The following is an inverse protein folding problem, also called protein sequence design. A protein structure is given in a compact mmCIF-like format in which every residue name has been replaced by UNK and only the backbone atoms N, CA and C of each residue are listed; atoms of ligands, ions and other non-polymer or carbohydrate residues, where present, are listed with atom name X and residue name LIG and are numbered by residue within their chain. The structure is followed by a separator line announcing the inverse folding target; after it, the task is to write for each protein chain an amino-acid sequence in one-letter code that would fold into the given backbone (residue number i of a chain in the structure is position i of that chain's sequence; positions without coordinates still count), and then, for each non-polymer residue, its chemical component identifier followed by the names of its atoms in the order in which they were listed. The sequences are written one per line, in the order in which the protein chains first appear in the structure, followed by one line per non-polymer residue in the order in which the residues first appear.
data_IF_758480729366
#
_entry.id   IF_758480729366
#
_cell.length_a   1.000
_cell.length_b   1.000
_cell.length_c   1.000
_cell.angle_alpha   90.00
_cell.angle_beta   90.00
_cell.angle_gamma   90.00
#
_symmetry.space_group_name_H-M   'P 1'
#
loop_
_entity.id
_entity.type
_entity.pdbx_description
1 polymer ?
#
# COMPACT_ATOMS: atom_id res chain seq x y z
N UNK A 1 -33.63 59.07 -27.33
CA UNK A 1 -32.88 60.45 -26.45
C UNK A 1 -33.52 60.96 -25.75
N UNK A 2 -32.38 61.15 -24.29
CA UNK A 2 -32.32 61.81 -23.26
C UNK A 2 -33.91 61.61 -22.30
N UNK A 3 -33.30 60.84 -21.15
CA UNK A 3 -32.58 61.79 -19.70
C UNK A 3 -32.51 61.28 -18.64
N UNK A 4 -31.39 61.15 -18.18
CA UNK A 4 -30.60 60.48 -17.21
C UNK A 4 -31.22 61.65 -15.95
N UNK A 5 -31.28 61.08 -14.86
CA UNK A 5 -31.13 61.93 -13.42
C UNK A 5 -31.24 60.86 -12.10
N UNK A 6 -30.07 60.40 -11.32
CA UNK A 6 -29.32 60.89 -10.82
C UNK A 6 -29.97 61.13 -9.49
N UNK A 7 -29.23 60.05 -8.23
CA UNK A 7 -29.14 60.51 -7.18
C UNK A 7 -30.10 60.41 -6.07
N UNK A 8 -29.94 58.51 -5.59
CA UNK A 8 -29.95 58.63 -3.79
C UNK A 8 -29.21 56.99 -3.48
N UNK A 9 -28.01 57.03 -2.74
CA UNK A 9 -27.66 57.56 -1.36
C UNK A 9 -28.16 56.48 -0.76
N UNK A 10 -27.45 55.58 -0.25
CA UNK A 10 -26.97 54.65 0.64
C UNK A 10 -25.80 53.87 0.73
N UNK A 11 -25.01 54.27 1.54
CA UNK A 11 -24.04 54.04 2.31
C UNK A 11 -24.20 52.70 3.34
N UNK A 12 -23.81 51.21 3.24
CA UNK A 12 -23.84 50.83 4.64
C UNK A 12 -22.57 50.20 4.49
N UNK A 13 -21.25 50.75 4.82
CA UNK A 13 -20.38 49.79 5.57
C UNK A 13 -20.46 48.61 6.62
N UNK A 14 -20.33 47.37 6.40
CA UNK A 14 -20.41 46.63 7.47
C UNK A 14 -19.08 45.75 7.66
N UNK A 15 -17.71 45.98 8.04
CA UNK A 15 -16.80 45.46 8.79
C UNK A 15 -17.17 44.03 9.27
N UNK A 16 -16.83 42.92 9.27
CA UNK A 16 -16.58 41.61 10.13
C UNK A 16 -16.02 40.67 9.61
N UNK A 17 -14.42 41.01 10.03
CA UNK A 17 -13.07 39.98 10.15
C UNK A 17 -13.68 38.93 11.09
N UNK A 18 -13.99 38.35 11.04
CA UNK A 18 -13.41 37.01 12.10
C UNK A 18 -13.18 35.91 11.55
N UNK A 19 -11.43 35.87 12.17
CA UNK A 19 -10.47 35.11 12.20
C UNK A 19 -10.94 34.66 13.48
N UNK A 20 -11.29 32.91 13.68
CA UNK A 20 -11.03 32.19 14.51
C UNK A 20 -10.76 30.49 14.09
N UNK A 21 -9.91 29.76 14.44
CA UNK A 21 -9.23 28.41 13.95
C UNK A 21 -10.79 27.70 14.65
N UNK A 22 -10.82 26.40 13.49
CA UNK A 22 -10.73 25.06 13.96
C UNK A 22 -10.03 23.94 13.14
N UNK A 23 -9.85 22.89 13.20
CA UNK A 23 -9.53 21.90 12.47
C UNK A 23 -10.78 20.73 12.00
N UNK A 24 -10.86 20.51 11.03
CA UNK A 24 -11.44 19.33 10.81
C UNK A 24 -9.96 18.50 9.81
N UNK A 25 -9.12 18.35 10.56
CA UNK A 25 -8.75 16.43 10.25
C UNK A 25 -9.73 15.89 9.64
N UNK A 26 -9.60 15.89 8.15
CA UNK A 26 -10.73 14.66 8.09
C UNK A 26 -10.07 13.43 8.00
N UNK A 27 -10.05 12.96 9.21
CA UNK A 27 -10.06 11.52 10.01
C UNK A 27 -11.27 10.94 8.29
N UNK A 28 -10.27 10.12 7.89
CA UNK A 28 -11.02 9.54 6.29
C UNK A 28 -11.17 8.39 7.31
N UNK A 29 -12.34 7.92 8.17
CA UNK A 29 -12.91 6.75 8.32
C UNK A 29 -12.24 5.49 7.29
N UNK A 30 -11.28 5.28 8.34
CA UNK A 30 -11.24 3.84 7.72
C UNK A 30 -12.27 2.75 7.32
N UNK A 31 -12.60 2.54 6.03
CA UNK A 31 -13.77 1.64 5.62
C UNK A 31 -13.94 0.62 6.89
N UNK A 32 -15.07 0.42 7.61
CA UNK A 32 -14.83 -0.62 8.53
C UNK A 32 -15.18 -2.08 7.90
N UNK A 33 -14.34 -2.21 6.56
CA UNK A 33 -14.64 -3.68 6.23
C UNK A 33 -13.06 -3.98 5.75
N UNK A 34 -12.34 -3.45 6.46
CA UNK A 34 -10.84 -3.99 6.54
C UNK A 34 -10.62 -5.24 7.00
N UNK A 35 -11.25 -6.51 6.34
CA UNK A 35 -11.08 -8.17 6.38
C UNK A 35 -9.96 -8.37 5.72
N UNK A 36 -9.72 -9.70 6.58
CA UNK A 36 -7.97 -9.96 5.96
C UNK A 36 -8.15 -10.63 4.16
N UNK A 37 -9.28 -11.19 3.68
CA UNK A 37 -9.46 -11.49 2.67
C UNK A 37 -9.25 -10.06 1.62
N UNK A 38 -10.02 -9.22 1.71
CA UNK A 38 -9.81 -7.50 1.68
C UNK A 38 -8.28 -7.25 1.30
N UNK A 39 -8.04 -7.68 2.24
CA UNK A 39 -6.34 -7.34 2.79
C UNK A 39 -5.42 -7.80 1.78
N UNK A 40 -5.62 -9.04 1.62
CA UNK A 40 -4.88 -10.04 0.31
C UNK A 40 -5.36 -9.90 -0.76
N UNK A 41 -6.56 -9.31 -1.08
CA UNK A 41 -6.97 -8.96 -2.24
C UNK A 41 -5.91 -7.76 -2.47
N UNK A 42 -5.90 -6.72 -1.53
CA UNK A 42 -4.89 -5.17 -2.24
C UNK A 42 -3.24 -5.42 -1.73
N UNK A 43 -3.08 -6.75 -1.52
CA UNK A 43 -1.10 -7.38 -1.68
C UNK A 43 -1.16 -7.45 -3.06
N UNK A 44 -2.48 -8.30 -3.60
CA UNK A 44 -1.97 -8.97 -4.78
C UNK A 44 -1.39 -7.94 -5.54
N UNK A 45 -0.12 -8.26 -7.01
CA UNK A 45 -0.25 -7.56 -7.73
C UNK A 45 1.53 -7.61 -7.95
N UNK A 46 1.87 -7.41 -8.81
CA UNK A 46 3.13 -6.95 -9.57
C UNK A 46 3.51 -5.90 -8.72
N UNK A 47 5.38 -6.21 -8.26
CA UNK A 47 5.94 -5.12 -7.74
C UNK A 47 7.67 -5.46 -8.44
N UNK A 48 7.99 -4.01 -8.80
CA UNK A 48 9.27 -4.03 -9.13
C UNK A 48 10.50 -3.31 -7.54
N UNK A 49 11.43 -3.73 -7.64
CA UNK A 49 12.15 -3.68 -6.35
C UNK A 49 13.56 -3.95 -6.74
N UNK A 50 14.29 -4.86 -5.41
CA UNK A 50 15.10 -5.29 -5.15
C UNK A 50 15.29 -6.51 -4.19
N UNK A 51 15.83 -7.83 -5.23
CA UNK A 51 15.87 -9.36 -4.53
C UNK A 51 16.62 -9.16 -3.92
N UNK A 52 17.06 -9.04 -2.69
CA UNK A 52 18.64 -9.97 -1.83
C UNK A 52 18.58 -11.63 -1.93
N UNK A 53 19.39 -12.08 -2.57
CA UNK A 53 19.35 -13.65 -2.22
C UNK A 53 21.02 -14.12 -1.60
N UNK A 54 21.40 -14.19 -0.58
CA UNK A 54 22.08 -14.39 0.27
C UNK A 54 23.10 -13.64 -0.16
N UNK A 55 23.23 -12.60 0.33
CA UNK A 55 24.08 -11.48 -0.47
C UNK A 55 24.62 -10.97 -1.79
N UNK A 56 23.59 -11.80 -2.81
CA UNK A 56 23.12 -11.14 -3.86
C UNK A 56 22.25 -10.00 -4.25
N UNK A 57 22.60 -9.03 -4.65
CA UNK A 57 21.28 -7.92 -4.67
C UNK A 57 20.97 -8.04 -5.94
N UNK A 58 19.99 -7.78 -6.96
CA UNK A 58 18.88 -8.32 -8.08
C UNK A 58 18.07 -6.55 -8.25
N UNK A 59 18.69 -5.88 -8.66
CA UNK A 59 17.92 -4.38 -8.96
C UNK A 59 16.87 -4.87 -10.19
N UNK A 60 15.78 -3.89 -10.06
CA UNK A 60 14.84 -3.74 -10.80
C UNK A 60 13.83 -5.51 -11.04
N UNK A 61 14.30 -6.04 -9.84
CA UNK A 61 13.21 -7.61 -10.03
C UNK A 61 12.27 -7.18 -9.79
N UNK A 62 11.35 -8.18 -10.58
CA UNK A 62 9.82 -8.10 -10.34
C UNK A 62 9.61 -9.28 -9.48
N UNK A 63 9.12 -8.96 -8.57
CA UNK A 63 8.14 -10.59 -7.36
C UNK A 63 6.18 -9.92 -7.97
N UNK A 64 5.48 -10.95 -8.65
CA UNK A 64 4.22 -11.30 -8.47
C UNK A 64 4.11 -11.74 -7.41
N UNK A 65 2.97 -10.99 -6.70
CA UNK A 65 1.92 -11.90 -5.69
C UNK A 65 0.65 -11.72 -6.30
N UNK A 66 0.31 -13.05 -6.31
CA UNK A 66 -1.15 -13.20 -6.60
C UNK A 66 -2.09 -13.76 -5.25
N UNK A 67 -3.37 -13.64 -5.40
CA UNK A 67 -4.05 -13.89 -4.71
C UNK A 67 -4.05 -14.87 -4.87
N UNK A 68 -4.76 -16.26 -3.68
CA UNK A 68 -4.90 -18.11 -3.92
C UNK A 68 -6.57 -17.62 -3.37
N UNK A 69 -6.71 -18.88 -2.29
CA UNK A 69 -7.63 -18.69 -1.79
C UNK A 69 -8.10 -18.03 -0.71
N UNK A 70 -9.35 -17.35 -0.19
CA UNK A 70 -9.42 -16.49 1.12
C UNK A 70 -8.32 -15.59 1.26
N UNK A 71 -8.27 -15.33 2.60
CA UNK A 71 -7.09 -14.71 2.55
C UNK A 71 -5.17 -14.75 2.59
N UNK A 72 -5.05 -15.67 1.75
CA UNK A 72 -3.38 -16.31 1.14
C UNK A 72 -3.29 -15.67 0.05
N UNK A 73 -1.94 -15.13 0.14
CA UNK A 73 -1.57 -14.68 -1.57
C UNK A 73 0.06 -15.50 -1.31
N UNK A 74 0.34 -16.02 -2.57
CA UNK A 74 1.63 -16.83 -3.14
C UNK A 74 2.44 -15.59 -3.88
N UNK A 75 3.46 -15.86 -3.26
CA UNK A 75 5.16 -14.97 -4.25
C UNK A 75 5.85 -15.44 -4.25
N UNK A 76 6.01 -14.82 -5.94
CA UNK A 76 6.75 -15.65 -7.07
C UNK A 76 7.60 -14.77 -7.75
N UNK A 77 9.09 -14.81 -8.05
CA UNK A 77 10.01 -14.38 -8.73
C UNK A 77 9.21 -14.59 -10.34
N UNK A 78 9.70 -13.69 -11.32
CA UNK A 78 9.24 -13.41 -12.48
C UNK A 78 10.15 -14.79 -13.22
N UNK A 79 9.53 -15.56 -13.95
CA UNK A 79 10.21 -16.54 -14.62
C UNK A 79 11.26 -15.90 -15.52
N UNK A 80 12.52 -16.92 -15.88
CA UNK A 80 13.37 -16.54 -17.02
C UNK A 80 14.47 -15.32 -16.55
N UNK A 81 14.31 -15.08 -15.08
CA UNK A 81 15.45 -13.59 -14.43
C UNK A 81 16.18 -14.49 -13.75
N UNK A 82 17.30 -13.71 -13.67
CA UNK A 82 18.95 -14.54 -12.65
C UNK A 82 18.09 -14.60 -11.60
N UNK A 83 16.96 -14.07 -10.60
CA UNK A 83 16.80 -14.45 -9.29
C UNK A 83 15.74 -15.23 -9.33
N UNK A 84 15.47 -15.92 -11.00
CA UNK A 84 13.95 -16.65 -11.01
C UNK A 84 13.92 -17.77 -9.84
N UNK A 85 15.22 -18.33 -9.31
CA UNK A 85 15.44 -19.83 -8.52
C UNK A 85 14.86 -19.49 -7.23
N UNK A 86 14.39 -18.28 -6.81
CA UNK A 86 13.99 -18.65 -5.00
C UNK A 86 12.75 -19.26 -4.90
N UNK A 87 12.64 -19.56 -3.96
CA UNK A 87 11.52 -20.63 -3.64
C UNK A 87 10.29 -19.47 -3.57
N UNK A 88 9.01 -20.53 -3.90
CA UNK A 88 7.88 -19.32 -4.20
C UNK A 88 7.47 -20.02 -2.50
N UNK A 89 6.56 -19.01 -1.86
CA UNK A 89 5.80 -19.16 -0.80
C UNK A 89 4.96 -18.61 -0.90
N UNK A 90 3.43 -18.97 0.25
CA UNK A 90 2.58 -18.74 0.42
C UNK A 90 2.07 -18.47 1.68
N UNK A 91 1.62 -16.81 1.90
CA UNK A 91 1.36 -15.96 2.93
C UNK A 91 0.04 -16.10 3.23
N UNK A 92 -0.49 -16.39 4.71
CA UNK A 92 -1.70 -16.17 5.20
C UNK A 92 -1.84 -14.61 5.80
N UNK A 93 -2.40 -13.66 4.76
CA UNK A 93 -2.52 -12.30 5.08
C UNK A 93 -3.49 -11.60 6.18
N UNK A 94 -2.82 -10.70 7.05
CA UNK A 94 -4.16 -10.32 7.80
C UNK A 94 -3.81 -8.41 7.99
N UNK A 95 -5.26 -8.19 7.81
CA UNK A 95 -5.33 -6.93 7.56
C UNK A 95 -5.22 -6.36 9.24
N UNK A 96 -4.15 -4.83 9.39
CA UNK A 96 -3.62 -3.90 9.84
C UNK A 96 -5.09 -3.39 10.48
N UNK A 97 -5.61 -3.29 11.62
CA UNK A 97 -6.48 -2.95 12.35
C UNK A 97 -6.66 -1.49 11.87
N UNK A 98 -7.42 -0.18 12.12
CA UNK A 98 -7.07 1.13 12.00
C UNK A 98 -6.34 1.24 10.81
N UNK A 99 -5.92 0.61 9.74
CA UNK A 99 -5.18 1.14 9.24
C UNK A 99 -5.59 0.08 7.62
N UNK A 100 -5.46 0.56 6.14
CA UNK A 100 -5.50 0.01 4.73
C UNK A 100 -4.63 -1.18 4.85
N UNK A 101 -3.08 -0.99 5.83
CA UNK A 101 -2.18 -1.90 5.81
C UNK A 101 -2.68 -3.03 5.61
N UNK A 102 -1.30 -4.25 5.52
CA UNK A 102 -1.41 -5.49 5.43
C UNK A 102 -0.27 -6.48 6.07
N UNK A 103 0.02 -7.29 6.68
CA UNK A 103 0.82 -8.10 7.27
C UNK A 103 0.64 -9.60 7.08
N UNK A 104 1.66 -10.33 6.92
CA UNK A 104 2.14 -11.66 7.47
C UNK A 104 3.28 -11.66 7.97
N UNK A 105 2.67 -11.52 10.01
CA UNK A 105 4.40 -11.96 10.59
C UNK A 105 4.12 -13.05 11.54
N UNK A 106 5.17 -13.46 11.93
CA UNK A 106 5.14 -14.52 12.78
C UNK A 106 5.09 -16.08 12.26
N UNK A 107 5.14 -16.13 10.82
CA UNK A 107 4.64 -17.24 9.54
C UNK A 107 6.27 -18.22 9.59
N UNK A 108 5.99 -18.96 9.40
CA UNK A 108 7.09 -20.02 9.61
C UNK A 108 7.58 -19.77 8.28
N UNK A 109 6.62 -19.62 6.86
CA UNK A 109 7.36 -19.04 5.54
C UNK A 109 8.16 -17.54 5.34
N UNK A 110 8.13 -16.51 6.40
CA UNK A 110 8.70 -15.35 7.22
C UNK A 110 7.64 -14.29 7.29
N UNK A 111 8.36 -13.18 6.91
CA UNK A 111 7.34 -12.46 6.90
C UNK A 111 7.09 -11.44 5.69
N UNK A 112 5.68 -10.67 5.76
CA UNK A 112 5.20 -9.67 4.33
C UNK A 112 4.62 -8.71 5.17
N UNK A 113 4.99 -7.68 5.13
CA UNK A 113 4.73 -6.05 5.27
C UNK A 113 3.76 -5.38 3.97
N UNK A 114 3.33 -4.95 3.99
CA UNK A 114 2.30 -3.65 2.63
C UNK A 114 1.86 -2.72 3.09
N UNK A 115 2.48 -1.63 3.35
CA UNK A 115 1.87 -0.39 3.48
C UNK A 115 1.20 0.56 2.14
N UNK A 116 0.33 0.75 2.62
CA UNK A 116 -1.11 1.11 1.00
C UNK A 116 -0.83 2.25 0.75
N UNK A 117 -0.78 3.46 1.43
CA UNK A 117 -0.21 4.60 1.13
C UNK A 117 0.71 4.61 0.26
N UNK A 118 2.04 4.28 0.53
CA UNK A 118 3.31 4.44 -0.81
C UNK A 118 2.99 3.18 -1.82
N UNK A 119 2.06 2.27 -1.33
CA UNK A 119 2.20 1.10 -2.01
C UNK A 119 3.36 -0.15 -2.09
N UNK A 120 4.50 0.10 -0.86
CA UNK A 120 5.30 -0.60 -0.96
C UNK A 120 5.31 -1.71 -0.09
N UNK A 121 6.58 -2.87 -0.63
CA UNK A 121 6.12 -4.22 -0.38
C UNK A 121 7.47 -4.54 0.69
N UNK A 122 7.60 -4.96 1.75
CA UNK A 122 8.74 -6.05 2.21
C UNK A 122 8.71 -7.11 2.63
N UNK A 123 9.44 -8.01 1.87
CA UNK A 123 9.10 -9.30 2.07
C UNK A 123 10.78 -9.85 2.58
N UNK A 124 10.36 -11.11 3.62
CA UNK A 124 11.77 -11.79 4.19
C UNK A 124 10.84 -13.33 3.82
N UNK A 125 11.62 -14.38 3.14
CA UNK A 125 11.26 -15.72 3.16
C UNK A 125 11.97 -16.15 4.37
N UNK A 126 11.73 -17.39 4.94
CA UNK A 126 12.09 -17.92 5.46
C UNK A 126 12.41 -19.78 5.06
N UNK A 127 13.38 -20.73 5.27
CA UNK A 127 13.93 -21.75 4.51
C UNK A 127 12.44 -22.74 5.20
N UNK A 128 11.22 -23.63 4.17
CA UNK A 128 10.67 -24.39 5.09
C UNK A 128 10.54 -25.70 5.16
N UNK A 129 11.86 -26.19 3.61
CA UNK A 129 12.38 -27.40 3.48
C UNK A 129 13.82 -27.42 3.32
N UNK A 130 14.69 -28.34 2.69
CA UNK A 130 15.85 -28.56 2.48
C UNK A 130 15.78 -28.11 1.20
N UNK A 131 16.93 -27.35 0.52
CA UNK A 131 17.07 -26.85 -0.51
C UNK A 131 15.94 -25.52 -1.01
N UNK A 132 15.14 -25.05 0.03
CA UNK A 132 14.88 -23.83 -0.16
C UNK A 132 15.47 -22.62 -0.24
N UNK A 133 15.42 -21.85 -1.30
CA UNK A 133 16.12 -20.62 -1.89
C UNK A 133 15.43 -19.04 -0.67
N UNK A 134 15.69 -18.88 -0.01
CA UNK A 134 15.16 -17.72 0.57
C UNK A 134 15.65 -16.23 -0.18
N UNK A 135 15.10 -15.37 0.25
CA UNK A 135 15.21 -14.24 -0.31
C UNK A 135 14.65 -13.29 0.01
N UNK A 136 15.42 -11.85 0.66
CA UNK A 136 14.88 -10.76 0.59
C UNK A 136 14.37 -10.00 -0.12
N UNK A 137 13.04 -9.22 -0.05
CA UNK A 137 12.28 -8.45 -1.12
C UNK A 137 11.88 -6.98 -0.97
N UNK A 138 12.53 -5.82 -1.95
CA UNK A 138 12.09 -4.69 -0.90
C UNK A 138 11.44 -3.85 -2.19
N UNK A 139 9.87 -3.76 -2.79
CA UNK A 139 9.83 -2.93 -3.97
C UNK A 139 8.28 -2.21 -4.26
N UNK A 140 8.27 -1.55 -5.01
CA UNK A 140 6.91 -0.77 -4.97
C UNK A 140 5.74 -1.59 -6.08
N UNK A 141 4.73 -1.22 -5.73
CA UNK A 141 3.19 -1.89 -7.14
C UNK A 141 3.25 -1.20 -7.90
N UNK A 142 3.00 -1.77 -9.27
CA UNK A 142 3.26 -1.27 -10.72
C UNK A 142 1.86 -0.93 -11.09
#
# INVERSE_FOLDING_TARGET
MKSISKNLSLLFFTLALTLLFSCKGKDKDVPSNNSDEAAAARVAGTYKGTVDITSTEYFNAIIQVTKENGNKVKVTAKPGEPYSNVTSKIFTIKAIQGSNDAEAIGAPEGTLVYGHAAKNIVIVTLPTASGDISFNFRGTKQ
#
